data_IF_006713975500
#
_entry.id   IF_006713975500
#
_cell.length_a   1.000
_cell.length_b   1.000
_cell.length_c   1.000
_cell.angle_alpha   90.00
_cell.angle_beta   90.00
_cell.angle_gamma   90.00
#
_symmetry.space_group_name_H-M   'P 1'
#
loop_
_entity.id
_entity.type
_entity.pdbx_description
1 polymer ?
#
# COMPACT_ATOMS: atom_id res chain seq x y z
N UNK A 1 -19.84 -1.77 2.90
CA UNK A 1 -20.02 -2.48 4.37
C UNK A 1 -18.63 -2.45 5.23
N UNK A 2 -18.36 -1.54 6.39
CA UNK A 2 -17.95 -1.19 7.03
C UNK A 2 -17.85 -1.65 8.33
N UNK A 3 -18.23 -3.16 8.61
CA UNK A 3 -17.68 -4.15 9.39
C UNK A 3 -16.17 -3.92 9.80
N UNK A 4 -15.52 -4.23 8.89
CA UNK A 4 -14.00 -4.43 9.35
C UNK A 4 -13.39 -3.39 9.17
N UNK A 5 -13.70 -2.12 9.01
CA UNK A 5 -12.95 -0.82 9.47
C UNK A 5 -12.58 -0.40 10.53
N UNK A 6 -11.16 0.28 10.64
CA UNK A 6 -10.64 -0.07 11.96
C UNK A 6 -11.56 2.36 12.52
N UNK A 7 -11.66 2.07 13.55
CA UNK A 7 -12.07 3.79 14.13
C UNK A 7 -11.17 4.31 13.33
N UNK A 8 -11.07 5.76 13.26
CA UNK A 8 -10.02 7.14 13.55
C UNK A 8 -9.62 6.71 14.65
N UNK A 9 -9.90 6.83 16.17
CA UNK A 9 -8.90 6.54 17.50
C UNK A 9 -7.82 5.48 17.60
N UNK A 10 -8.57 3.85 16.38
CA UNK A 10 -7.43 2.64 16.91
C UNK A 10 -6.29 3.39 15.58
N UNK A 11 -6.77 3.79 14.86
CA UNK A 11 -5.91 4.58 13.53
C UNK A 11 -4.69 5.24 14.29
N UNK A 12 -5.20 6.21 15.08
CA UNK A 12 -4.25 7.47 15.70
C UNK A 12 -3.25 6.66 17.07
N UNK A 13 -3.94 5.32 17.26
CA UNK A 13 -3.33 4.73 18.79
C UNK A 13 -2.05 3.76 17.90
N UNK A 14 -1.99 3.14 16.33
CA UNK A 14 -1.09 2.99 15.72
C UNK A 14 -0.20 3.73 15.95
N UNK A 15 -0.40 4.87 14.79
CA UNK A 15 0.20 6.07 14.71
C UNK A 15 1.33 6.08 15.79
N UNK A 16 0.67 6.24 17.20
CA UNK A 16 1.28 6.39 18.54
C UNK A 16 2.36 5.71 18.64
N UNK A 17 1.61 4.15 18.78
CA UNK A 17 2.59 2.81 18.82
C UNK A 17 3.39 2.67 17.78
N UNK A 18 4.34 3.88 16.53
CA UNK A 18 4.91 3.73 15.78
C UNK A 18 4.73 3.27 14.20
N UNK A 19 3.41 2.92 13.98
CA UNK A 19 3.12 2.29 12.69
C UNK A 19 3.07 3.41 11.67
N UNK A 20 3.72 3.01 10.31
CA UNK A 20 3.35 3.76 9.03
C UNK A 20 1.44 3.73 8.73
N UNK A 21 1.91 4.68 8.05
CA UNK A 21 0.51 5.11 7.55
C UNK A 21 0.64 4.69 6.15
N UNK A 22 0.41 4.33 4.84
CA UNK A 22 0.20 3.60 3.69
C UNK A 22 -1.20 4.31 2.65
N UNK A 23 -0.74 4.72 1.53
CA UNK A 23 -2.36 4.86 0.68
C UNK A 23 -2.32 3.53 0.15
N UNK A 24 -3.99 3.59 -0.17
CA UNK A 24 -4.38 2.21 -1.03
C UNK A 24 -5.72 2.49 -1.45
N UNK A 25 -5.64 3.96 -2.31
CA UNK A 25 -6.76 4.21 -2.84
C UNK A 25 -7.64 4.73 -1.87
N UNK A 26 -9.10 5.34 -2.78
CA UNK A 26 -10.20 5.89 -1.99
C UNK A 26 -11.32 4.73 -2.07
N UNK A 27 -11.62 4.22 -3.07
CA UNK A 27 -12.48 3.40 -3.28
C UNK A 27 -12.32 1.64 -3.89
N UNK A 28 -10.88 1.46 -3.80
CA UNK A 28 -10.64 -0.43 -4.05
C UNK A 28 -10.46 -0.22 -5.63
N UNK A 29 -10.39 0.46 -6.52
CA UNK A 29 -10.77 0.10 -7.65
C UNK A 29 -10.00 -0.63 -8.80
N UNK A 30 -10.39 -1.43 -9.88
CA UNK A 30 -9.09 -1.78 -10.70
C UNK A 30 -8.42 -0.65 -11.30
N UNK A 31 -7.22 0.36 -10.82
CA UNK A 31 -6.99 0.98 -11.48
C UNK A 31 -6.43 1.17 -12.51
N UNK A 32 -6.11 -0.09 -13.30
CA UNK A 32 -6.14 -0.33 -15.10
C UNK A 32 -7.20 0.17 -15.77
N UNK A 33 -8.10 -0.20 -15.09
CA UNK A 33 -9.49 0.03 -16.37
C UNK A 33 -10.49 1.31 -15.41
N UNK A 34 -9.30 2.10 -14.87
CA UNK A 34 -10.25 3.14 -14.61
C UNK A 34 -9.80 4.42 -15.78
N UNK A 35 -10.76 6.01 -15.30
CA UNK A 35 -9.61 6.91 -16.47
C UNK A 35 -8.99 7.82 -16.12
N UNK A 36 -8.17 8.38 -16.46
CA UNK A 36 -7.12 9.61 -15.96
C UNK A 36 -8.29 10.31 -14.90
N UNK A 37 -9.06 10.75 -14.98
CA UNK A 37 -9.48 11.48 -13.89
C UNK A 37 -9.88 10.62 -12.65
N UNK A 38 -10.27 9.91 -12.74
CA UNK A 38 -10.12 8.66 -11.30
C UNK A 38 -9.18 8.20 -11.32
N UNK A 39 -8.38 7.93 -11.98
CA UNK A 39 -6.67 7.60 -11.57
C UNK A 39 -6.17 8.22 -10.39
N UNK A 40 -6.38 9.72 -11.25
CA UNK A 40 -5.47 10.89 -9.88
C UNK A 40 -6.52 11.03 -8.92
N UNK A 41 -8.11 10.82 -9.39
CA UNK A 41 -8.91 10.84 -7.88
C UNK A 41 -8.03 10.25 -6.76
N UNK A 42 -7.88 8.64 -7.22
CA UNK A 42 -7.58 7.45 -6.31
C UNK A 42 -6.44 7.36 -5.73
N UNK A 43 -5.20 8.11 -6.60
CA UNK A 43 -4.24 7.87 -5.92
C UNK A 43 -3.55 8.99 -5.02
N UNK A 44 -3.64 10.18 -6.17
CA UNK A 44 -3.84 11.46 -5.20
C UNK A 44 -4.17 11.71 -4.25
N UNK A 45 -5.68 11.86 -4.36
CA UNK A 45 -6.93 12.30 -3.33
C UNK A 45 -6.78 11.10 -2.19
N UNK A 46 -6.40 9.84 -2.43
CA UNK A 46 -6.17 9.32 -0.75
C UNK A 46 -4.69 10.09 -0.18
N UNK A 47 -3.98 10.46 -0.79
CA UNK A 47 -2.98 10.97 0.35
C UNK A 47 -3.10 11.97 0.70
N UNK A 48 -3.50 12.91 -0.22
CA UNK A 48 -4.47 14.19 0.36
C UNK A 48 -5.10 13.90 1.79
N UNK A 49 -6.04 13.05 1.62
CA UNK A 49 -6.99 13.26 3.03
C UNK A 49 -6.43 12.41 3.67
N UNK A 50 -5.55 11.49 3.94
CA UNK A 50 -4.93 10.91 4.81
C UNK A 50 -3.77 11.74 5.94
N UNK A 51 -3.14 12.23 4.69
CA UNK A 51 -2.12 14.03 5.15
C UNK A 51 -3.00 14.94 6.02
N UNK A 52 -4.21 15.14 5.76
CA UNK A 52 -5.08 16.19 6.39
C UNK A 52 -5.70 15.38 7.49
N UNK A 53 -6.39 14.09 7.58
CA UNK A 53 -6.84 13.56 8.71
C UNK A 53 -6.01 13.49 9.71
N UNK A 54 -4.91 12.63 9.44
CA UNK A 54 -3.91 11.79 10.56
C UNK A 54 -2.68 13.13 10.74
N UNK A 55 -2.49 13.93 10.12
CA UNK A 55 -1.43 14.50 10.10
C UNK A 55 -0.18 13.86 10.36
N UNK A 56 0.01 12.88 9.44
CA UNK A 56 1.53 12.15 9.18
C UNK A 56 2.09 12.46 7.70
N UNK A 57 3.20 11.84 7.40
CA UNK A 57 3.56 11.81 6.26
C UNK A 57 2.71 10.30 5.43
N UNK A 58 2.70 10.07 4.07
CA UNK A 58 2.04 9.38 3.48
C UNK A 58 2.81 8.97 2.34
N UNK A 59 3.92 8.00 2.84
CA UNK A 59 4.96 8.29 1.62
C UNK A 59 5.08 6.76 0.46
N UNK A 60 4.03 5.78 0.97
CA UNK A 60 4.34 4.64 0.35
C UNK A 60 2.80 4.28 -0.18
N UNK A 61 2.14 3.59 -1.42
CA UNK A 61 1.23 3.26 -2.03
C UNK A 61 1.09 1.70 -2.39
N UNK A 62 -0.28 1.51 -2.06
CA UNK A 62 -0.57 -0.42 -2.00
C UNK A 62 -1.35 -0.19 -3.44
N UNK A 63 -1.03 -0.95 -4.71
CA UNK A 63 -2.06 -1.26 -5.60
C UNK A 63 -3.21 -1.97 -5.35
N UNK A 64 -4.51 -1.78 -5.41
CA UNK A 64 -6.04 -2.43 -5.05
C UNK A 64 -5.19 -3.92 -5.87
N UNK A 65 -5.51 -4.94 -5.31
CA UNK A 65 -5.26 -6.59 -5.91
C UNK A 65 -4.09 -6.58 -6.94
N UNK A 66 -2.78 -5.76 -5.86
CA UNK A 66 -1.74 -6.22 -6.56
C UNK A 66 -1.22 -5.38 -8.73
N UNK A 67 -2.57 -4.93 -8.94
CA UNK A 67 -2.97 -4.55 -10.65
C UNK A 67 -2.24 -3.03 -10.45
N UNK A 68 -1.17 -2.97 -11.70
CA UNK A 68 -0.88 -2.24 -12.34
C UNK A 68 -0.10 -1.54 -13.66
N UNK A 69 0.16 -1.27 -14.22
CA UNK A 69 0.46 -0.62 -14.99
C UNK A 69 1.27 0.62 -15.36
N UNK A 70 2.71 0.65 -16.52
CA UNK A 70 3.03 1.94 -16.49
C UNK A 70 2.47 3.06 -16.32
N UNK A 71 1.20 3.11 -16.88
CA UNK A 71 0.30 4.47 -16.78
C UNK A 71 0.31 4.62 -15.03
N UNK A 72 -0.39 3.59 -14.04
CA UNK A 72 -0.66 3.86 -12.90
C UNK A 72 0.87 4.26 -12.30
N UNK A 73 1.89 3.37 -12.40
CA UNK A 73 3.18 4.35 -11.87
C UNK A 73 3.36 5.57 -12.23
N UNK A 74 3.38 6.00 -13.28
CA UNK A 74 3.36 7.31 -13.39
C UNK A 74 2.59 7.99 -12.50
N UNK A 75 0.98 7.68 -12.42
CA UNK A 75 0.42 8.51 -12.05
C UNK A 75 0.88 8.63 -10.17
N UNK A 76 1.26 7.16 -9.39
CA UNK A 76 1.87 7.00 -8.35
C UNK A 76 2.83 8.04 -8.04
N UNK A 77 3.65 8.13 -9.43
CA UNK A 77 4.81 8.77 -9.20
C UNK A 77 5.05 10.41 -9.03
N UNK A 78 3.85 10.88 -9.58
CA UNK A 78 3.74 12.25 -9.94
C UNK A 78 2.97 12.83 -8.46
N UNK A 79 2.15 12.10 -7.74
CA UNK A 79 1.28 11.92 -6.43
C UNK A 79 2.08 12.44 -5.21
N UNK A 80 3.37 12.10 -5.38
CA UNK A 80 4.88 12.09 -4.62
C UNK A 80 5.06 10.77 -3.58
N UNK A 81 4.28 10.20 -4.51
CA UNK A 81 4.82 9.22 -3.69
C UNK A 81 6.41 8.04 -3.95
N UNK A 82 6.94 7.74 -2.86
CA UNK A 82 8.32 7.57 -2.52
C UNK A 82 8.36 6.22 -3.33
N UNK A 83 7.25 5.10 -3.37
CA UNK A 83 7.66 3.86 -3.74
C UNK A 83 5.94 3.02 -3.77
N UNK A 84 5.45 2.12 -4.49
CA UNK A 84 4.28 1.22 -4.32
C UNK A 84 4.88 -0.46 -3.89
N UNK A 85 3.96 -0.68 -3.12
CA UNK A 85 3.82 -2.53 -2.77
C UNK A 85 2.84 -2.99 -4.13
N UNK A 86 3.02 -4.19 -4.56
CA UNK A 86 2.66 -5.00 -5.40
C UNK A 86 2.47 -6.21 -4.34
N UNK A 87 1.66 -6.73 -5.52
CA UNK A 87 1.45 -8.44 -4.44
C UNK A 87 2.11 -9.96 -5.48
N UNK A 88 3.40 -8.91 -5.75
CA UNK A 88 4.68 -9.91 -6.23
C UNK A 88 5.16 -10.43 -5.19
N UNK A 89 5.64 -11.96 -5.03
CA UNK A 89 6.09 -12.52 -4.08
C UNK A 89 7.89 -11.98 -3.75
N UNK A 90 8.24 -12.02 -2.67
CA UNK A 90 9.58 -12.08 -2.68
C UNK A 90 10.05 -10.53 -2.05
N UNK A 91 11.44 -10.47 -1.88
CA UNK A 91 11.78 -9.09 -1.38
C UNK A 91 11.69 -8.29 -2.05
N UNK A 92 11.55 -6.82 -1.57
CA UNK A 92 11.94 -5.20 -2.20
C UNK A 92 12.62 -5.17 -2.52
N UNK A 93 13.27 -4.38 -4.49
CA UNK A 93 14.12 -4.11 -4.72
C UNK A 93 14.43 -2.89 -4.65
N UNK A 94 15.05 -1.99 -3.87
CA UNK A 94 15.22 -0.89 -4.01
C UNK A 94 15.62 -0.21 -5.19
N UNK A 95 15.70 -0.37 -6.49
CA UNK A 95 16.00 -0.82 -7.57
C UNK A 95 14.80 -0.08 -8.64
N UNK A 96 13.81 -0.98 -7.97
CA UNK A 96 12.17 -0.72 -8.77
C UNK A 96 11.25 -0.11 -7.52
N UNK A 97 11.24 0.81 -6.76
CA UNK A 97 10.76 1.28 -6.16
C UNK A 97 9.22 1.68 -5.73
N UNK A 98 8.22 1.63 -7.32
CA UNK A 98 6.81 1.30 -7.53
C UNK A 98 6.59 -0.05 -8.30
N UNK A 99 7.69 -0.73 -7.74
CA UNK A 99 7.08 -2.29 -7.72
C UNK A 99 7.72 -3.71 -7.08
N UNK A 100 7.49 -3.05 -5.72
CA UNK A 100 7.96 -3.37 -4.71
C UNK A 100 7.05 -4.41 -3.77
N UNK A 101 8.05 -5.78 -4.03
CA UNK A 101 7.93 -7.18 -3.97
C UNK A 101 7.62 -7.23 -2.27
N UNK A 102 6.60 -8.20 -2.02
CA UNK A 102 6.02 -8.47 -0.27
C UNK A 102 6.08 -10.02 -0.15
N UNK A 103 6.33 -10.47 0.95
CA UNK A 103 6.25 -11.98 1.88
C UNK A 103 4.51 -11.88 2.04
N UNK A 104 3.63 -12.37 1.70
CA UNK A 104 2.58 -12.53 2.35
C UNK A 104 2.44 -13.73 3.42
N UNK A 105 1.79 -12.80 4.55
CA UNK A 105 2.03 -13.83 5.79
C UNK A 105 0.11 -13.56 6.29
N UNK A 106 0.01 -14.92 6.28
CA UNK A 106 -1.54 -15.42 6.48
C UNK A 106 -1.46 -15.37 8.34
N UNK A 107 -2.26 -15.61 9.08
CA UNK A 107 -2.69 -16.30 10.12
C UNK A 107 -2.84 -17.39 10.44
N UNK A 108 -2.57 -18.25 9.26
CA UNK A 108 -3.00 -19.86 9.31
C UNK A 108 -1.34 -20.15 10.03
N UNK A 109 -0.16 -19.51 9.30
CA UNK A 109 0.81 -19.50 9.20
C UNK A 109 1.66 -20.07 10.33
N UNK A 110 1.49 -19.19 11.42
CA UNK A 110 2.05 -19.59 12.39
C UNK A 110 3.27 -18.67 12.57
N UNK A 111 3.94 -19.03 13.73
CA UNK A 111 5.28 -18.50 14.19
C UNK A 111 6.44 -18.87 13.10
N UNK A 112 6.25 -20.39 13.04
CA UNK A 112 6.75 -21.41 12.16
C UNK A 112 6.88 -21.43 10.33
N UNK A 113 5.77 -21.39 10.33
CA UNK A 113 5.13 -20.58 8.63
C UNK A 113 6.17 -19.01 8.57
N UNK A 114 6.06 -18.13 9.28
CA UNK A 114 6.27 -17.03 9.09
C UNK A 114 8.06 -17.28 8.61
N UNK A 115 8.87 -18.05 9.64
CA UNK A 115 10.24 -18.16 10.23
C UNK A 115 10.69 -18.62 8.77
N UNK A 116 9.42 -19.98 8.44
CA UNK A 116 10.14 -20.53 7.01
C UNK A 116 9.83 -19.78 5.96
N UNK A 117 8.95 -18.77 5.60
CA UNK A 117 8.63 -17.56 4.55
C UNK A 117 9.93 -16.36 4.49
N UNK A 118 10.07 -16.07 5.78
CA UNK A 118 11.08 -15.18 5.49
C UNK A 118 12.79 -15.67 5.02
N UNK A 119 12.99 -17.19 5.43
CA UNK A 119 14.17 -17.76 5.35
C UNK A 119 14.09 -18.08 3.89
N UNK A 120 12.93 -18.36 3.16
CA UNK A 120 12.97 -18.61 1.71
C UNK A 120 12.97 -17.67 0.84
N UNK A 121 13.08 -16.27 1.15
CA UNK A 121 13.71 -15.28 0.35
C UNK A 121 14.69 -15.00 0.69
N UNK A 122 15.43 -15.01 1.90
CA UNK A 122 16.91 -14.61 2.28
C UNK A 122 17.59 -14.96 1.13
N UNK A 123 18.34 -13.81 0.92
CA UNK A 123 20.00 -13.92 -0.32
C UNK A 123 20.81 -14.61 -0.02
#
# INVERSE_FOLDING_TARGET
MQKYNLPLWRVRALIAAGWEIDAHTITHPDLTAVDDAQLWREVHGSRVALRRMLHVPVEFFCYPSGRYNAHVIDAVRRAGYLGATTTNYGLARPARPYELSRIRINGSDGVVGFEHKLESVAP
#
